data_IF_982426331453
#
_entry.id   IF_982426331453
#
_cell.length_a   1.000
_cell.length_b   1.000
_cell.length_c   1.000
_cell.angle_alpha   90.00
_cell.angle_beta   90.00
_cell.angle_gamma   90.00
#
_symmetry.space_group_name_H-M   'P 1'
#
loop_
_entity.id
_entity.type
_entity.pdbx_description
1 polymer ?
#
# COMPACT_ATOMS: atom_id res chain seq x y z
N UNK A 1 21.66 -10.29 -0.87
CA UNK A 1 20.28 -11.17 -0.11
C UNK A 1 19.56 -10.02 0.63
N UNK A 2 18.32 -9.68 0.61
CA UNK A 2 17.25 -8.81 0.45
C UNK A 2 16.99 -9.36 2.37
N UNK A 3 17.44 -8.01 3.06
CA UNK A 3 17.08 -8.68 4.41
C UNK A 3 15.27 -7.09 4.82
N UNK A 4 14.66 -7.88 6.00
CA UNK A 4 13.78 -7.19 6.18
C UNK A 4 13.82 -5.67 6.59
N UNK A 5 14.93 -4.83 7.06
CA UNK A 5 15.75 -3.98 7.38
C UNK A 5 15.54 -2.92 5.58
N UNK A 6 16.51 -4.19 4.78
CA UNK A 6 16.19 -3.54 3.63
C UNK A 6 15.05 -2.78 2.87
N UNK A 7 13.71 -3.77 3.09
CA UNK A 7 12.45 -3.53 2.66
C UNK A 7 11.87 -2.21 3.07
N UNK A 8 12.34 -2.96 4.72
CA UNK A 8 11.60 -1.31 5.72
C UNK A 8 12.29 -0.12 5.17
N UNK A 9 13.00 0.23 4.74
CA UNK A 9 14.07 0.90 5.10
C UNK A 9 13.16 2.37 3.42
N UNK A 10 13.32 1.17 2.30
CA UNK A 10 12.63 1.01 0.87
C UNK A 10 11.11 1.94 1.29
N UNK A 11 10.43 1.11 1.83
CA UNK A 11 8.83 1.33 2.37
C UNK A 11 8.70 2.70 2.89
N UNK A 12 9.70 3.01 3.88
CA UNK A 12 10.07 4.53 4.74
C UNK A 12 10.27 4.87 3.61
N UNK A 13 11.01 5.49 2.29
CA UNK A 13 11.88 6.46 1.93
C UNK A 13 10.52 6.74 1.26
N UNK A 14 9.35 6.09 1.10
CA UNK A 14 8.43 6.35 -0.12
C UNK A 14 7.02 6.88 0.76
N UNK A 15 6.68 5.87 1.92
CA UNK A 15 5.36 6.10 2.63
C UNK A 15 5.98 6.66 4.09
N UNK A 16 6.79 7.55 4.39
CA UNK A 16 6.89 7.86 5.94
C UNK A 16 5.91 8.95 6.57
N UNK A 17 5.19 9.30 5.13
CA UNK A 17 3.96 10.93 5.26
C UNK A 17 2.94 9.97 6.50
N UNK A 18 2.60 8.29 6.08
CA UNK A 18 1.70 7.43 6.74
C UNK A 18 2.11 7.73 8.38
N UNK A 19 3.08 7.86 8.99
CA UNK A 19 3.56 8.27 10.52
C UNK A 19 3.05 9.11 10.82
N UNK A 20 2.84 10.45 9.83
CA UNK A 20 2.50 11.78 9.83
C UNK A 20 0.46 11.51 10.44
N UNK A 21 -0.08 10.91 9.11
CA UNK A 21 -1.36 10.57 9.44
C UNK A 21 -1.79 9.56 10.68
N UNK A 22 -0.58 9.24 11.73
CA UNK A 22 -1.21 8.53 12.72
C UNK A 22 -0.91 7.06 12.58
N UNK A 23 -0.62 6.39 11.44
CA UNK A 23 -0.30 4.82 11.35
C UNK A 23 1.14 4.60 11.77
N UNK A 24 1.09 2.85 12.23
CA UNK A 24 2.29 2.56 12.42
C UNK A 24 2.52 1.42 11.89
N UNK A 25 3.56 0.87 12.20
CA UNK A 25 4.18 -0.22 10.81
C UNK A 25 3.67 -0.91 11.94
N UNK A 26 3.05 -2.40 11.30
CA UNK A 26 2.24 -3.53 12.43
C UNK A 26 3.46 -4.62 12.16
N UNK A 27 3.90 -4.49 10.90
CA UNK A 27 4.33 -5.53 10.58
C UNK A 27 5.36 -5.53 9.38
N UNK A 28 6.40 -5.95 9.09
CA UNK A 28 7.06 -6.30 8.18
C UNK A 28 7.77 -7.78 7.52
N UNK A 29 7.59 -8.60 6.65
CA UNK A 29 7.60 -10.14 6.71
C UNK A 29 8.48 -10.36 4.72
N UNK A 30 9.43 -11.18 4.97
CA UNK A 30 10.32 -11.44 3.68
C UNK A 30 10.12 -13.13 3.68
N UNK A 31 9.95 -13.36 2.06
CA UNK A 31 9.00 -14.71 2.06
C UNK A 31 9.99 -15.06 1.37
N UNK A 32 11.43 -15.85 1.33
CA UNK A 32 12.76 -16.12 0.09
C UNK A 32 12.01 -17.14 -0.40
N UNK A 33 11.30 -18.08 -0.51
CA UNK A 33 10.90 -19.44 -0.48
C UNK A 33 9.86 -19.09 -1.42
N UNK A 34 9.06 -17.29 -1.34
CA UNK A 34 8.03 -17.34 -2.29
C UNK A 34 8.35 -16.14 -2.81
N UNK A 35 9.36 -16.69 -3.96
CA UNK A 35 10.45 -16.05 -5.18
C UNK A 35 10.83 -14.22 -4.72
N UNK A 36 11.03 -14.25 -3.32
CA UNK A 36 11.43 -13.08 -2.93
C UNK A 36 10.33 -12.00 -2.22
N UNK A 37 9.23 -13.04 -2.51
CA UNK A 37 8.28 -11.80 -1.88
C UNK A 37 8.37 -11.03 -0.66
N UNK A 38 7.68 -9.95 -0.17
CA UNK A 38 8.04 -9.57 0.61
C UNK A 38 6.39 -8.28 0.96
N UNK A 39 5.82 -8.45 2.00
CA UNK A 39 4.92 -7.39 2.92
C UNK A 39 5.22 -6.53 3.93
N UNK A 40 5.09 -5.18 3.75
CA UNK A 40 5.06 -4.52 5.36
C UNK A 40 3.51 -3.93 5.19
N UNK A 41 3.04 -4.05 6.51
CA UNK A 41 1.88 -3.84 7.08
C UNK A 41 1.93 -2.04 7.81
N UNK A 42 1.38 -1.38 7.75
CA UNK A 42 0.83 -0.37 8.45
C UNK A 42 -0.42 -0.09 8.86
N UNK A 43 -0.73 0.34 10.09
CA UNK A 43 -2.11 0.26 10.99
C UNK A 43 -2.47 1.45 11.54
N UNK A 44 -3.80 1.97 11.26
CA UNK A 44 -4.23 3.10 11.87
C UNK A 44 -5.26 2.77 13.07
N UNK A 45 -5.89 3.54 13.61
CA UNK A 45 -7.16 3.08 14.34
C UNK A 45 -8.75 2.53 13.05
N UNK A 46 -8.82 3.30 12.13
CA UNK A 46 -9.49 2.70 11.40
C UNK A 46 -9.14 2.04 10.23
N UNK A 47 -8.02 2.04 9.88
CA UNK A 47 -7.71 0.80 8.67
C UNK A 47 -6.01 0.49 8.79
N UNK A 48 -5.44 -0.62 7.43
CA UNK A 48 -5.04 -1.47 7.39
C UNK A 48 -4.21 -0.75 6.02
N UNK A 49 -2.75 -0.46 6.00
CA UNK A 49 -2.82 -0.50 4.51
C UNK A 49 -1.47 -1.55 4.66
N UNK A 50 -1.49 -2.17 3.55
CA UNK A 50 -0.54 -3.75 3.21
C UNK A 50 0.56 -2.90 1.13
N UNK A 51 1.61 -3.30 1.63
CA UNK A 51 2.82 -2.94 0.73
C UNK A 51 3.09 -3.80 0.21
N UNK A 52 3.27 -4.87 -0.77
CA UNK A 52 3.58 -6.03 -1.06
C UNK A 52 4.04 -6.05 -1.99
N UNK A 53 5.08 -7.23 -2.45
CA UNK A 53 5.86 -7.49 -3.41
C UNK A 53 5.59 -8.88 -4.02
N UNK A 54 4.51 -8.61 -4.73
CA UNK A 54 4.95 -10.23 -5.67
C UNK A 54 5.28 -9.99 -7.54
N UNK A 55 6.36 -10.98 -7.33
CA UNK A 55 7.04 -11.01 -8.83
C UNK A 55 7.59 -9.52 -9.24
N UNK A 56 8.16 -8.82 -8.21
CA UNK A 56 8.15 -7.78 -8.96
C UNK A 56 7.49 -6.17 -8.75
N UNK A 57 6.44 -6.71 -8.63
CA UNK A 57 5.14 -6.06 -8.67
C UNK A 57 5.20 -5.36 -7.53
N UNK A 58 4.92 -4.15 -7.12
CA UNK A 58 4.54 -3.79 -6.13
C UNK A 58 3.06 -3.01 -5.95
N UNK A 59 1.91 -4.26 -4.49
CA UNK A 59 0.77 -3.69 -4.60
C UNK A 59 0.31 -3.11 -3.69
N UNK A 60 -0.71 -2.05 -3.59
CA UNK A 60 -0.88 -1.65 -2.16
C UNK A 60 -2.29 -1.67 -2.26
N UNK A 61 -2.95 -2.55 -1.02
CA UNK A 61 -4.21 -2.84 -1.03
C UNK A 61 -4.29 -2.20 0.71
N UNK A 62 -5.77 -1.97 0.69
CA UNK A 62 -6.09 -1.31 2.40
C UNK A 62 -7.16 -2.22 2.97
N UNK A 63 -7.70 -2.23 3.92
CA UNK A 63 -8.83 -2.95 4.32
C UNK A 63 -9.22 -2.43 5.87
N UNK A 64 -10.19 -2.34 5.99
CA UNK A 64 -10.80 -1.77 7.48
C UNK A 64 -10.29 -2.88 8.81
N UNK A 65 -10.20 -2.01 9.99
CA UNK A 65 -9.97 -2.62 10.74
C UNK A 65 -10.89 -3.62 11.58
N UNK A 66 -12.04 -2.98 11.16
CA UNK A 66 -13.41 -4.07 11.70
C UNK A 66 -13.52 -5.39 11.33
N UNK A 67 -13.24 -5.70 9.65
CA UNK A 67 -13.34 -7.17 8.87
C UNK A 67 -11.77 -6.89 8.61
N UNK A 68 -10.56 -6.89 9.17
CA UNK A 68 -9.18 -7.13 8.99
C UNK A 68 -9.03 -8.82 8.27
N UNK A 69 -9.68 -9.03 6.93
CA UNK A 69 -9.41 -10.28 6.22
C UNK A 69 -9.14 -10.27 5.29
N UNK A 70 -7.93 -11.06 4.50
CA UNK A 70 -7.86 -10.72 2.90
C UNK A 70 -8.76 -10.60 2.08
N UNK A 71 -9.85 -11.11 2.41
CA UNK A 71 -10.94 -10.92 1.34
C UNK A 71 -11.36 -9.96 1.58
N UNK A 72 -11.38 -8.68 2.49
CA UNK A 72 -11.64 -7.61 2.34
C UNK A 72 -10.73 -6.20 2.05
N UNK A 73 -9.57 -7.13 1.71
CA UNK A 73 -8.58 -5.99 1.22
C UNK A 73 -8.61 -5.52 -0.41
N UNK A 74 -9.05 -3.73 -0.52
CA UNK A 74 -9.13 -3.84 -1.95
C UNK A 74 -8.09 -2.97 -1.80
N UNK A 75 -7.38 -3.00 -3.41
CA UNK A 75 -6.16 -2.22 -4.27
C UNK A 75 -6.68 -0.44 -4.00
N UNK A 76 -5.71 -0.06 -3.71
CA UNK A 76 -5.38 1.94 -3.70
C UNK A 76 -6.23 2.51 -4.79
N UNK A 77 -6.28 2.03 -6.19
CA UNK A 77 -6.98 2.11 -7.55
C UNK A 77 -8.39 1.81 -7.51
N UNK A 78 -8.92 0.89 -6.94
CA UNK A 78 -10.21 0.62 -6.67
C UNK A 78 -10.61 1.28 -5.22
N UNK A 79 -10.12 1.85 -4.73
CA UNK A 79 -10.62 2.41 -3.44
C UNK A 79 -10.78 4.04 -3.85
N UNK A 80 -9.90 4.40 -5.01
CA UNK A 80 -9.66 5.80 -5.51
C UNK A 80 -11.05 5.83 -6.17
N UNK A 81 -11.85 5.07 -7.02
CA UNK A 81 -12.70 4.79 -7.99
C UNK A 81 -13.90 4.65 -6.78
N UNK A 82 -14.10 4.09 -5.64
CA UNK A 82 -14.99 4.13 -4.88
C UNK A 82 -15.16 5.75 -4.37
N UNK A 83 -14.43 6.16 -3.40
CA UNK A 83 -14.46 7.31 -2.97
C UNK A 83 -14.80 8.46 -3.90
N UNK A 84 -14.07 8.43 -5.54
CA UNK A 84 -14.66 9.04 -6.32
C UNK A 84 -15.82 9.09 -6.70
N UNK A 85 -16.77 8.20 -5.98
CA UNK A 85 -18.14 7.62 -6.80
C UNK A 85 -18.08 6.99 -8.34
N UNK A 86 -16.84 6.61 -8.39
CA UNK A 86 -16.61 5.98 -10.13
C UNK A 86 -15.72 7.37 -10.92
N UNK A 87 -15.77 9.20 -10.91
CA UNK A 87 -15.57 9.51 -11.31
C UNK A 87 -13.90 9.68 -12.07
N UNK A 88 -13.18 8.83 -11.18
CA UNK A 88 -11.50 8.85 -11.33
C UNK A 88 -11.46 7.26 -11.25
N UNK A 89 -10.84 7.55 -12.46
CA UNK A 89 -10.16 5.50 -13.17
C UNK A 89 -8.59 6.16 -12.77
N UNK A 90 -8.18 5.30 -11.92
CA UNK A 90 -6.55 5.17 -11.97
C UNK A 90 -6.05 4.39 -12.66
N UNK A 91 -5.35 4.61 -13.69
CA UNK A 91 -4.91 3.47 -15.11
C UNK A 91 -3.99 3.01 -14.85
N UNK A 92 -3.85 1.72 -15.07
CA UNK A 92 -2.75 0.77 -14.40
C UNK A 92 -1.49 1.42 -14.61
N UNK A 93 -0.44 0.43 -14.11
CA UNK A 93 0.68 0.97 -14.30
C UNK A 93 1.55 0.62 -15.51
N UNK A 94 1.91 1.35 -16.14
CA UNK A 94 2.23 0.82 -17.87
C UNK A 94 3.93 0.83 -17.54
N UNK A 95 4.28 0.83 -16.98
CA UNK A 95 5.90 0.74 -16.61
C UNK A 95 6.51 -0.40 -17.91
N UNK A 96 7.46 -0.09 -17.96
CA UNK A 96 8.57 -0.61 -18.57
C UNK A 96 9.53 -1.57 -17.44
N UNK A 97 9.56 -3.03 -17.55
CA UNK A 97 9.95 -3.41 -16.64
C UNK A 97 11.82 -3.62 -16.35
N UNK A 98 12.28 -2.34 -17.26
CA UNK A 98 13.72 -1.86 -17.21
C UNK A 98 13.34 -0.47 -16.13
N UNK A 99 12.52 -0.16 -15.34
CA UNK A 99 12.43 0.58 -14.09
C UNK A 99 12.48 0.34 -12.80
N UNK A 100 12.05 -0.92 -12.97
CA UNK A 100 11.96 -1.60 -11.65
C UNK A 100 11.16 -1.19 -11.02
N UNK A 101 10.86 -1.24 -9.24
CA UNK A 101 9.97 -1.56 -8.21
C UNK A 101 9.73 0.38 -8.04
N UNK A 102 11.00 0.76 -8.49
CA UNK A 102 11.05 2.42 -7.90
C UNK A 102 10.06 3.06 -8.30
N UNK A 103 9.86 3.44 -9.82
CA UNK A 103 8.46 3.92 -10.37
C UNK A 103 7.10 3.47 -9.25
N UNK A 104 6.92 2.61 -9.54
CA UNK A 104 5.72 1.27 -8.78
C UNK A 104 5.62 2.09 -7.70
N UNK A 105 6.94 2.40 -6.57
CA UNK A 105 6.92 3.04 -5.21
C UNK A 105 6.61 4.43 -5.56
N UNK A 106 7.12 5.27 -6.41
CA UNK A 106 7.03 6.69 -6.40
C UNK A 106 5.77 6.60 -6.87
N UNK A 107 4.75 5.84 -7.67
CA UNK A 107 3.24 6.76 -8.22
C UNK A 107 2.43 5.87 -7.27
N UNK A 108 2.51 4.77 -6.81
CA UNK A 108 1.45 4.28 -5.43
C UNK A 108 1.59 5.25 -4.16
N UNK A 109 2.81 5.97 -3.71
CA UNK A 109 3.25 6.39 -2.42
C UNK A 109 2.58 8.56 -2.95
N UNK A 110 2.44 8.52 -4.43
CA UNK A 110 1.95 9.76 -4.55
C UNK A 110 0.55 9.84 -4.64
N UNK A 111 -0.01 8.88 -4.98
CA UNK A 111 -1.56 7.79 -4.98
C UNK A 111 -2.42 8.26 -3.52
N UNK A 112 -1.39 7.60 -2.77
CA UNK A 112 -1.97 7.20 -1.39
C UNK A 112 -1.24 8.44 -0.72
N UNK A 113 -0.58 9.63 -0.90
CA UNK A 113 -0.63 10.70 -0.19
C UNK A 113 -1.93 11.59 -0.43
N UNK A 114 -2.09 11.83 -1.70
CA UNK A 114 -3.65 12.61 -2.19
C UNK A 114 -4.99 11.87 -1.95
N UNK A 115 -5.03 10.73 -1.37
CA UNK A 115 -6.04 10.25 -1.25
C UNK A 115 -6.17 9.65 0.51
N UNK A 116 -5.18 10.12 0.78
CA UNK A 116 -5.54 9.10 2.66
C UNK A 116 -6.11 9.83 3.67
N UNK A 117 -6.56 10.76 3.43
CA UNK A 117 -7.50 11.55 4.30
C UNK A 117 -8.82 11.07 4.42
N UNK A 118 -8.84 11.27 2.78
CA UNK A 118 -10.47 10.09 2.34
C UNK A 118 -10.60 8.94 2.52
N UNK A 119 -9.76 8.19 2.15
CA UNK A 119 -9.40 6.68 3.17
C UNK A 119 -9.57 7.00 4.23
N UNK A 120 -9.15 7.79 5.14
CA UNK A 120 -9.36 7.76 6.54
C UNK A 120 -10.91 7.64 7.00
N UNK A 121 -11.24 8.98 6.26
CA UNK A 121 -12.61 9.61 7.10
C UNK A 121 -13.54 8.49 6.42
N UNK A 122 -13.29 7.55 4.83
CA UNK A 122 -13.95 6.81 4.49
C UNK A 122 -14.39 5.22 5.51
N UNK A 123 -13.30 5.05 6.06
CA UNK A 123 -13.06 4.04 6.91
C UNK A 123 -13.57 3.97 8.33
N UNK A 124 -13.38 5.52 8.89
CA UNK A 124 -13.96 6.00 10.33
C UNK A 124 -15.58 5.51 10.23
N UNK A 125 -16.30 5.94 8.81
CA UNK A 125 -17.82 6.07 9.10
C UNK A 125 -18.34 4.74 8.79
N UNK A 126 -17.82 3.38 7.81
CA UNK A 126 -17.77 2.64 8.33
C UNK A 126 -17.40 1.39 9.51
#
# INVERSE_FOLDING_TARGET
MTSVDSIVKKVEKHFNFLYEKGFIMSNAAYVPQLNGNWDVEFKSQDCYIYIVSDRDEIILDIAPVKYNNIYNRVSLEKEIYNLSNGNVIVEPFKGNFAWGQKKQFERLSRLLEQYIDKIIEHYKNN
#
